data_IF_804652061098
#
_entry.id   IF_804652061098
#
_cell.length_a   1.000
_cell.length_b   1.000
_cell.length_c   1.000
_cell.angle_alpha   90.00
_cell.angle_beta   90.00
_cell.angle_gamma   90.00
#
_symmetry.space_group_name_H-M   'P 1'
#
loop_
_entity.id
_entity.type
_entity.pdbx_description
1 polymer ?
#
# COMPACT_ATOMS: atom_id res chain seq x y z
N UNK A 1 -31.06 -32.76 -24.74
CA UNK A 1 -30.29 -32.03 -24.29
C UNK A 1 -30.10 -31.21 -23.22
N UNK A 2 -28.54 -31.21 -23.69
CA UNK A 2 -28.10 -31.03 -22.39
C UNK A 2 -27.61 -29.48 -22.52
N UNK A 3 -27.73 -29.27 -21.56
CA UNK A 3 -28.19 -27.14 -21.50
C UNK A 3 -26.45 -26.50 -21.12
N UNK A 4 -26.04 -26.09 -22.59
CA UNK A 4 -24.61 -24.80 -22.86
C UNK A 4 -25.21 -24.29 -21.60
N UNK A 5 -24.67 -24.63 -20.44
CA UNK A 5 -24.41 -22.91 -19.68
C UNK A 5 -23.32 -22.80 -20.17
N UNK A 6 -23.18 -21.84 -21.00
CA UNK A 6 -22.36 -20.97 -21.07
C UNK A 6 -21.80 -20.04 -19.89
N UNK A 7 -21.77 -20.39 -18.97
CA UNK A 7 -20.94 -19.72 -17.80
C UNK A 7 -19.92 -18.91 -18.44
N UNK A 8 -20.48 -17.49 -19.03
CA UNK A 8 -20.26 -16.30 -19.19
C UNK A 8 -19.50 -15.81 -17.55
N UNK A 9 -18.09 -16.39 -17.67
CA UNK A 9 -17.22 -16.03 -16.35
C UNK A 9 -16.61 -14.64 -16.94
N UNK A 10 -17.66 -14.13 -16.08
CA UNK A 10 -17.57 -12.49 -16.07
C UNK A 10 -16.55 -12.29 -15.34
N UNK A 11 -15.35 -13.45 -15.12
CA UNK A 11 -14.35 -12.65 -14.46
C UNK A 11 -14.45 -11.09 -14.33
N UNK A 12 -15.23 -10.27 -13.57
CA UNK A 12 -14.57 -9.05 -13.58
C UNK A 12 -13.27 -8.77 -13.38
N UNK A 13 -12.94 -8.74 -14.53
CA UNK A 13 -11.30 -8.30 -14.76
C UNK A 13 -11.09 -6.88 -13.92
N UNK A 14 -11.19 -6.59 -12.46
CA UNK A 14 -11.31 -5.44 -11.41
C UNK A 14 -10.31 -4.98 -12.70
N UNK A 15 -10.90 -3.74 -13.66
CA UNK A 15 -10.31 -2.76 -14.31
C UNK A 15 -9.06 -2.37 -13.52
N UNK A 16 -7.88 -2.34 -13.34
CA UNK A 16 -6.84 -1.59 -13.13
C UNK A 16 -6.72 -0.09 -12.92
N UNK A 17 -6.14 0.06 -11.97
CA UNK A 17 -5.80 1.41 -12.39
C UNK A 17 -5.75 2.16 -13.51
N UNK A 18 -5.58 3.21 -14.15
CA UNK A 18 -6.09 3.54 -15.61
C UNK A 18 -4.61 4.27 -16.02
N UNK A 19 -3.90 4.47 -16.77
CA UNK A 19 -3.02 5.04 -17.05
C UNK A 19 -2.14 6.49 -16.50
N UNK A 20 -3.67 7.32 -16.56
CA UNK A 20 -3.54 8.73 -16.40
C UNK A 20 -3.80 8.40 -14.35
N UNK A 21 -4.54 7.85 -14.15
CA UNK A 21 -4.35 7.38 -12.65
C UNK A 21 -2.53 7.18 -11.96
N UNK A 22 -2.32 6.41 -12.45
CA UNK A 22 -1.08 5.86 -12.55
C UNK A 22 0.26 6.98 -12.31
N UNK A 23 0.07 7.38 -13.58
CA UNK A 23 0.44 8.99 -13.59
C UNK A 23 0.66 9.72 -12.38
N UNK A 24 -0.36 9.97 -12.32
CA UNK A 24 -0.69 10.86 -11.16
C UNK A 24 -0.72 10.45 -9.72
N UNK A 25 -0.41 9.55 -9.19
CA UNK A 25 -0.22 8.33 -8.53
C UNK A 25 1.42 8.23 -7.86
N UNK A 26 2.22 7.92 -9.21
CA UNK A 26 3.45 7.92 -9.60
C UNK A 26 4.04 9.45 -9.38
N UNK A 27 3.56 10.36 -10.18
CA UNK A 27 4.04 11.80 -9.81
C UNK A 27 3.86 12.16 -8.15
N UNK A 28 2.55 12.48 -7.40
CA UNK A 28 2.47 12.73 -6.13
C UNK A 28 3.35 11.66 -4.94
N UNK A 29 3.33 10.54 -5.57
CA UNK A 29 4.42 9.74 -4.97
C UNK A 29 5.99 10.15 -4.48
N UNK A 30 6.50 10.38 -6.05
CA UNK A 30 7.91 10.58 -6.05
C UNK A 30 8.35 11.64 -5.40
N UNK A 31 7.16 12.49 -4.95
CA UNK A 31 7.56 13.78 -4.25
C UNK A 31 7.86 13.72 -2.16
N UNK A 32 7.05 12.52 -2.35
CA UNK A 32 7.17 12.16 -0.87
C UNK A 32 8.08 11.23 -0.34
N UNK A 33 8.19 9.97 -1.16
CA UNK A 33 8.94 8.92 -1.15
C UNK A 33 10.05 8.66 -0.05
N UNK A 34 11.18 9.86 -0.19
CA UNK A 34 12.38 9.72 0.56
C UNK A 34 11.72 10.15 1.59
N UNK A 35 10.76 10.48 2.25
CA UNK A 35 10.64 11.11 3.60
C UNK A 35 9.84 9.96 4.33
N UNK A 36 10.33 8.89 4.17
CA UNK A 36 10.00 6.91 4.79
C UNK A 36 9.69 7.06 6.32
N UNK A 37 11.02 7.91 6.71
CA UNK A 37 10.76 8.19 8.07
C UNK A 37 9.36 8.79 8.91
N UNK A 38 8.81 10.36 8.25
CA UNK A 38 7.67 10.78 8.46
C UNK A 38 6.92 10.21 8.00
N UNK A 39 6.60 9.21 6.88
CA UNK A 39 5.36 8.66 5.96
C UNK A 39 5.23 7.38 7.42
N UNK A 40 6.24 6.75 8.06
CA UNK A 40 6.19 5.61 8.91
C UNK A 40 5.39 6.20 10.03
N UNK A 41 6.01 7.34 10.50
CA UNK A 41 5.50 7.78 11.69
C UNK A 41 4.27 8.36 11.75
N UNK A 42 3.86 8.52 10.57
CA UNK A 42 2.18 9.22 10.58
C UNK A 42 1.20 7.82 10.89
N UNK A 43 2.11 7.02 10.02
CA UNK A 43 1.19 5.87 10.32
C UNK A 43 0.97 5.24 11.33
N UNK A 44 2.01 4.76 12.34
CA UNK A 44 1.67 4.58 13.72
C UNK A 44 1.01 5.66 14.64
N UNK A 45 1.40 7.02 14.23
CA UNK A 45 0.99 8.04 15.49
C UNK A 45 -0.64 7.92 15.04
N UNK A 46 -1.00 7.45 13.80
CA UNK A 46 -2.79 7.50 13.82
C UNK A 46 -2.94 6.17 13.98
N UNK A 47 -2.36 4.80 13.81
CA UNK A 47 -2.62 3.78 14.32
C UNK A 47 -1.94 2.51 15.39
N UNK A 48 -1.99 3.09 16.21
CA UNK A 48 -0.78 2.92 17.90
C UNK A 48 -0.92 1.42 17.50
N UNK A 49 -2.06 0.32 17.10
CA UNK A 49 -2.55 -0.94 17.07
C UNK A 49 -1.17 -1.64 16.16
N UNK A 50 -0.98 -0.73 14.71
CA UNK A 50 -0.33 -1.09 14.32
C UNK A 50 1.13 -1.22 14.59
N UNK A 51 1.49 0.18 15.27
CA UNK A 51 3.12 0.44 16.05
C UNK A 51 2.81 -1.21 16.95
N UNK A 52 1.82 -1.54 17.92
CA UNK A 52 2.36 -2.39 18.54
C UNK A 52 2.19 -3.94 18.02
N UNK A 53 1.86 -3.94 17.17
CA UNK A 53 2.20 -5.37 16.29
C UNK A 53 3.81 -5.45 15.62
N UNK A 54 4.25 -4.91 15.41
CA UNK A 54 6.25 -4.65 15.64
C UNK A 54 6.67 -4.97 16.94
N UNK A 55 6.97 -5.99 17.27
CA UNK A 55 7.79 -6.58 18.68
C UNK A 55 9.01 -5.37 18.80
N UNK A 56 9.97 -4.97 17.95
CA UNK A 56 10.88 -4.08 17.77
C UNK A 56 10.05 -2.65 18.41
N UNK A 57 9.00 -2.41 18.24
CA UNK A 57 8.33 -0.85 18.92
C UNK A 57 7.27 -0.79 19.89
N UNK A 58 6.80 -2.31 20.01
CA UNK A 58 5.56 -2.36 20.96
C UNK A 58 6.04 -1.83 22.04
N UNK A 59 5.10 -0.97 22.85
CA UNK A 59 5.24 -0.31 24.16
C UNK A 59 6.26 0.99 24.40
N UNK A 60 7.00 0.66 23.21
CA UNK A 60 7.95 2.40 23.12
C UNK A 60 6.86 3.41 22.73
N UNK A 61 7.51 4.77 23.49
CA UNK A 61 6.66 5.71 22.69
C UNK A 61 7.22 6.12 21.51
N UNK A 62 6.33 6.83 20.67
CA UNK A 62 6.32 6.61 19.11
C UNK A 62 7.48 8.07 18.81
N UNK A 63 7.30 8.87 19.74
CA UNK A 63 8.21 10.74 19.51
C UNK A 63 9.61 9.75 20.19
N UNK A 64 9.66 8.87 20.64
CA UNK A 64 11.19 8.69 21.32
C UNK A 64 11.71 7.51 20.41
N UNK A 65 11.23 6.97 19.80
CA UNK A 65 11.80 6.01 18.58
C UNK A 65 12.10 6.34 17.21
N UNK A 66 11.41 8.05 16.91
CA UNK A 66 11.43 8.16 15.46
C UNK A 66 12.80 8.69 14.96
N UNK A 67 13.39 8.76 15.91
CA UNK A 67 14.96 9.26 15.16
C UNK A 67 16.05 8.57 15.44
N UNK A 68 15.74 6.72 15.97
CA UNK A 68 16.00 6.01 15.90
C UNK A 68 16.78 5.61 14.46
N UNK A 69 17.97 4.60 14.68
CA UNK A 69 18.64 3.37 13.18
C UNK A 69 17.20 2.65 13.35
N UNK A 70 16.75 1.89 14.46
CA UNK A 70 15.79 0.66 14.11
C UNK A 70 14.66 1.06 13.52
N UNK A 71 13.90 2.68 13.36
CA UNK A 71 12.70 3.33 13.32
C UNK A 71 13.42 3.60 11.60
N UNK A 72 14.21 3.93 11.50
CA UNK A 72 14.52 4.73 10.20
C UNK A 72 14.81 3.46 9.09
N UNK A 73 15.33 1.98 9.68
CA UNK A 73 16.02 0.94 8.85
C UNK A 73 14.24 0.56 8.56
N UNK A 74 13.32 0.04 9.66
CA UNK A 74 12.03 -0.14 9.12
C UNK A 74 11.43 0.70 8.25
N UNK A 75 11.23 2.36 8.26
CA UNK A 75 10.62 2.91 7.57
C UNK A 75 11.18 2.55 6.09
N UNK A 76 12.27 2.59 5.52
CA UNK A 76 12.78 2.37 4.59
C UNK A 76 12.53 1.13 3.82
N UNK A 77 12.46 -0.10 4.68
CA UNK A 77 11.98 -1.33 4.26
C UNK A 77 10.48 -1.06 3.41
N UNK A 78 9.49 -0.34 4.32
CA UNK A 78 7.86 -0.47 4.02
C UNK A 78 7.77 0.48 3.14
N UNK A 79 8.50 1.66 3.12
CA UNK A 79 8.87 2.88 2.00
C UNK A 79 9.10 2.38 0.43
N UNK A 80 9.88 1.31 0.74
CA UNK A 80 11.34 1.03 -0.20
C UNK A 80 10.60 -0.12 -1.19
N UNK A 81 9.49 -1.03 -0.46
CA UNK A 81 8.49 -1.99 -1.05
C UNK A 81 7.17 -1.69 -1.85
N UNK A 82 6.78 -0.38 -0.93
CA UNK A 82 5.80 0.14 -1.39
C UNK A 82 6.35 1.49 -3.32
N UNK A 83 7.22 1.95 -3.08
CA UNK A 83 7.79 2.67 -4.08
C UNK A 83 8.31 1.69 -5.40
N UNK A 84 8.91 0.04 -4.67
CA UNK A 84 9.35 -1.08 -5.67
C UNK A 84 8.06 -1.28 -6.51
N UNK A 85 6.54 -1.59 -6.02
CA UNK A 85 5.07 -1.69 -6.56
C UNK A 85 5.16 -0.32 -7.23
N UNK A 86 5.44 0.64 -7.15
CA UNK A 86 4.70 2.01 -7.78
C UNK A 86 5.82 2.29 -8.54
N UNK A 87 6.78 1.99 -9.07
CA UNK A 87 7.85 1.50 -9.98
C UNK A 87 7.56 1.25 -11.14
N UNK A 88 6.73 -0.31 -10.55
CA UNK A 88 6.31 -0.99 -11.57
C UNK A 88 5.46 -0.70 -12.52
N UNK A 89 3.64 -0.13 -11.25
CA UNK A 89 3.35 0.44 -12.45
C UNK A 89 3.27 1.05 -13.91
N UNK A 90 1.91 0.63 -14.55
CA UNK A 90 2.10 1.64 -15.89
C UNK A 90 2.57 0.68 -17.24
N UNK A 91 3.06 -0.38 -16.65
CA UNK A 91 3.48 -1.22 -17.66
C UNK A 91 3.23 -2.75 -17.20
N UNK A 92 1.83 -3.46 -18.17
CA UNK A 92 0.88 -4.37 -18.18
C UNK A 92 2.04 -5.35 -18.24
N UNK A 93 2.75 -5.75 -18.33
CA UNK A 93 4.26 -6.77 -18.90
C UNK A 93 4.59 -7.11 -17.16
N UNK A 94 4.41 -5.87 -16.12
CA UNK A 94 4.82 -6.27 -14.95
C UNK A 94 3.69 -6.57 -13.85
N UNK A 95 2.57 -6.91 -14.00
CA UNK A 95 1.28 -7.28 -13.61
C UNK A 95 1.84 -8.55 -12.85
N UNK A 96 1.94 -9.44 -13.42
CA UNK A 96 2.57 -10.67 -12.79
C UNK A 96 3.24 -10.59 -11.33
N UNK A 97 4.39 -9.75 -12.03
CA UNK A 97 5.37 -9.39 -10.63
C UNK A 97 4.71 -8.28 -9.55
N UNK A 98 4.00 -7.82 -9.95
CA UNK A 98 3.55 -6.57 -8.73
C UNK A 98 2.23 -8.04 -7.73
N UNK A 99 1.74 -8.54 -8.49
CA UNK A 99 1.05 -9.65 -7.74
C UNK A 99 1.22 -10.37 -7.13
N UNK A 100 2.51 -10.74 -7.30
CA UNK A 100 3.79 -12.21 -6.34
C UNK A 100 3.88 -11.12 -5.74
N UNK A 101 4.66 -9.78 -5.73
CA UNK A 101 4.84 -9.23 -4.48
C UNK A 101 3.82 -8.86 -3.26
N UNK A 102 2.62 -8.45 -4.12
CA UNK A 102 1.69 -8.53 -2.98
C UNK A 102 1.20 -9.75 -2.22
N UNK A 103 1.30 -11.04 -3.16
CA UNK A 103 0.60 -12.22 -2.17
C UNK A 103 1.97 -12.17 -1.14
N UNK A 104 3.43 -12.35 -1.75
CA UNK A 104 4.30 -12.55 -0.71
C UNK A 104 4.08 -12.34 0.24
N UNK A 105 3.87 -10.59 0.35
CA UNK A 105 3.71 -9.84 1.01
C UNK A 105 2.42 -10.27 2.53
N UNK A 106 1.28 -10.63 1.21
CA UNK A 106 0.01 -10.88 2.23
C UNK A 106 0.61 -12.46 2.98
N UNK A 107 1.53 -13.49 2.90
CA UNK A 107 1.44 -14.62 3.45
C UNK A 107 2.66 -14.56 3.93
N UNK A 108 3.50 -13.71 4.00
CA UNK A 108 4.46 -13.07 5.53
C UNK A 108 4.02 -12.52 6.44
N UNK A 109 2.48 -11.81 6.31
CA UNK A 109 1.88 -10.78 6.84
C UNK A 109 0.87 -11.69 7.83
N UNK A 110 0.57 -12.56 7.08
CA UNK A 110 -0.81 -13.43 7.57
C UNK A 110 -0.91 -13.81 9.20
N UNK A 111 -0.28 -13.91 9.83
CA UNK A 111 -0.16 -14.37 11.39
C UNK A 111 0.15 -13.10 12.20
N UNK A 112 0.21 -12.17 11.62
CA UNK A 112 0.52 -10.85 12.67
C UNK A 112 -0.52 -9.57 11.45
N UNK A 113 -0.97 -9.46 10.90
CA UNK A 113 -1.45 -8.51 10.21
C UNK A 113 -2.80 -8.93 9.73
N UNK A 114 -3.69 -7.89 10.48
CA UNK A 114 -5.21 -8.33 9.88
C UNK A 114 -5.91 -7.13 8.89
N UNK A 115 -6.45 -7.73 7.83
CA UNK A 115 -7.22 -6.65 6.63
C UNK A 115 -7.20 -5.18 7.00
N UNK A 116 -8.25 -5.27 8.57
CA UNK A 116 -8.41 -4.01 8.86
C UNK A 116 -7.09 -3.24 9.07
N UNK A 117 -6.28 -3.89 10.21
CA UNK A 117 -4.54 -2.94 9.94
C UNK A 117 -4.29 -2.38 8.51
N UNK A 118 -4.42 -3.10 7.40
CA UNK A 118 -4.23 -2.65 5.99
C UNK A 118 -4.99 -1.75 5.48
N UNK A 119 -6.36 -2.11 5.95
CA UNK A 119 -6.94 -0.86 5.72
C UNK A 119 -6.79 0.72 5.88
N UNK A 120 -6.04 0.10 7.59
CA UNK A 120 -5.72 1.22 8.18
C UNK A 120 -4.42 2.26 7.84
N UNK A 121 -3.39 0.88 7.34
CA UNK A 121 -2.34 1.32 6.89
C UNK A 121 -2.16 2.30 5.28
N UNK A 122 -3.73 2.10 4.40
CA UNK A 122 -3.60 3.03 3.17
C UNK A 122 -4.67 4.06 3.50
N UNK A 123 -5.66 3.71 4.31
CA UNK A 123 -6.19 5.65 5.04
C UNK A 123 -4.86 6.16 5.68
N UNK A 124 -4.12 6.02 6.24
CA UNK A 124 -3.17 6.83 7.21
C UNK A 124 -1.91 7.21 6.25
N UNK A 125 -2.03 6.44 4.85
CA UNK A 125 -0.57 6.82 4.08
C UNK A 125 -1.82 7.98 3.01
N UNK A 126 -2.85 7.65 2.93
CA UNK A 126 -3.54 8.90 1.96
C UNK A 126 -3.71 10.13 2.76
N UNK A 127 -4.06 9.99 4.12
CA UNK A 127 -4.00 11.44 4.69
C UNK A 127 -2.74 12.03 4.78
N UNK A 128 -1.62 11.12 4.78
CA UNK A 128 -0.24 11.69 4.70
C UNK A 128 0.09 12.06 3.25
N UNK A 129 -0.05 11.38 2.33
CA UNK A 129 -0.12 12.03 1.29
C UNK A 129 -0.84 12.92 0.81
N UNK A 130 -1.87 13.69 1.63
CA UNK A 130 -2.80 14.80 1.28
C UNK A 130 -2.40 16.15 2.08
N UNK A 131 -1.48 15.49 3.26
CA UNK A 131 -0.97 16.93 3.80
C UNK A 131 1.01 17.22 3.54
N UNK A 132 1.51 16.49 2.50
CA UNK A 132 2.64 16.61 2.16
C UNK A 132 2.88 16.69 0.36
N UNK A 133 1.48 17.13 -0.16
CA UNK A 133 1.74 17.08 -1.45
C UNK A 133 0.66 17.68 -1.78
N UNK A 134 1.09 18.19 -3.25
CA UNK A 134 -0.06 19.14 -3.71
C UNK A 134 -1.45 18.12 -4.34
N UNK A 135 -2.45 18.52 -3.98
CA UNK A 135 -3.53 17.21 -3.72
C UNK A 135 -5.02 17.59 -4.35
N UNK A 136 -4.56 17.44 -5.73
CA UNK A 136 -5.75 18.16 -7.04
C UNK A 136 -6.54 17.04 -6.88
N UNK A 137 -7.47 17.11 -8.00
CA UNK A 137 -8.88 16.24 -7.59
C UNK A 137 -7.79 15.12 -9.09
N UNK A 138 -7.10 15.15 -9.60
CA UNK A 138 -6.46 14.20 -10.44
C UNK A 138 -5.56 13.04 -9.54
N UNK A 139 -4.93 13.66 -8.05
CA UNK A 139 -4.29 12.82 -7.53
C UNK A 139 -5.42 12.07 -6.38
N UNK A 140 -6.44 13.04 -6.19
CA UNK A 140 -7.19 12.43 -5.36
C UNK A 140 -8.20 10.93 -5.79
N UNK A 141 -8.35 11.17 -7.15
CA UNK A 141 -8.99 10.21 -7.81
C UNK A 141 -7.90 8.89 -8.26
N UNK A 142 -7.22 9.54 -7.78
CA UNK A 142 -5.67 8.03 -8.53
C UNK A 142 -5.20 7.22 -7.85
N UNK A 143 -5.46 7.74 -5.87
CA UNK A 143 -4.93 6.88 -5.21
C UNK A 143 -5.89 5.67 -4.50
N UNK A 144 -6.85 5.67 -4.92
CA UNK A 144 -8.14 4.79 -4.57
C UNK A 144 -8.00 3.08 -5.13
N UNK A 145 -8.27 3.55 -6.92
CA UNK A 145 -7.93 2.59 -8.27
C UNK A 145 -6.69 1.89 -7.84
N UNK A 146 -5.47 2.62 -7.47
CA UNK A 146 -3.56 2.02 -7.36
C UNK A 146 -3.80 1.40 -6.47
N UNK A 147 -4.34 1.74 -4.91
CA UNK A 147 -4.25 1.14 -3.95
C UNK A 147 -5.20 0.14 -3.70
N UNK A 148 -6.34 0.04 -4.51
CA UNK A 148 -7.13 -1.32 -4.58
C UNK A 148 -6.71 -2.25 -5.44
N UNK A 149 -5.95 -2.06 -6.36
CA UNK A 149 -5.03 -2.87 -7.33
C UNK A 149 -3.97 -4.25 -6.52
N UNK A 150 -3.43 -3.00 -5.31
CA UNK A 150 -2.60 -4.24 -4.67
C UNK A 150 -2.89 -4.07 -3.37
N UNK A 151 -3.68 -3.83 -2.64
CA UNK A 151 -4.19 -4.00 -1.24
C UNK A 151 -5.27 -5.21 -1.28
N UNK A 152 -5.96 -5.24 -2.54
CA UNK A 152 -6.99 -6.69 -2.43
C UNK A 152 -6.17 -7.68 -2.50
N UNK A 153 -4.97 -8.03 -3.45
CA UNK A 153 -4.66 -8.86 -3.72
C UNK A 153 -3.77 -9.10 -2.23
N UNK A 154 -2.95 -8.69 -1.26
CA UNK A 154 -2.51 -8.68 -0.31
C UNK A 154 -3.27 -9.44 0.90
N UNK A 155 -4.38 -8.35 0.86
CA UNK A 155 -5.70 -8.66 1.81
C UNK A 155 -6.09 -10.45 1.70
N UNK A 156 -6.36 -10.88 0.22
CA UNK A 156 -6.86 -12.05 -0.07
C UNK A 156 -5.80 -13.03 0.77
N UNK A 157 -4.67 -12.88 1.02
CA UNK A 157 -3.60 -13.52 1.27
C UNK A 157 -3.31 -13.31 2.81
N UNK A 158 -4.07 -12.70 3.84
CA UNK A 158 -3.87 -12.52 5.23
C UNK A 158 -5.01 -13.82 5.55
#
# INVERSE_FOLDING_TARGET
MKFLILALCVAAAMAGPSGDQIAAAKASWNTVKNNQVDILYAVFKANPDIQTAFSQFAGKDLDSIKGTPDFSKHAGRVVGLFSEVMDLLGNDANTPTILAKAKDFGKSHKSRASPAQLDNFRKSLVVYLKGATKWDSAVESSWAPVLDFVFSTLKNEL
#
